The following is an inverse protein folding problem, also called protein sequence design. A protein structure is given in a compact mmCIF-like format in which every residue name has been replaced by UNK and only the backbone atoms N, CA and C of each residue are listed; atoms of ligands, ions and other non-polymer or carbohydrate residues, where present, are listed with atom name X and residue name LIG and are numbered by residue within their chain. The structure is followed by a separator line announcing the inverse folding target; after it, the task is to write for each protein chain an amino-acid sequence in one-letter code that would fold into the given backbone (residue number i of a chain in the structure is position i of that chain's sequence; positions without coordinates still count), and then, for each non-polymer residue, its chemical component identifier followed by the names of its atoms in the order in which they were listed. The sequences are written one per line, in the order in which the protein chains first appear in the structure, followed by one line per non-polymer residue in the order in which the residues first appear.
data_IF_925025741559
#
_entry.id   IF_925025741559
#
_cell.length_a   1.000
_cell.length_b   1.000
_cell.length_c   1.000
_cell.angle_alpha   90.00
_cell.angle_beta   90.00
_cell.angle_gamma   90.00
#
_symmetry.space_group_name_H-M   'P 1'
#
loop_
_entity.id
_entity.type
_entity.pdbx_description
1 polymer ?
#
# COMPACT_ATOMS: atom_id res chain seq x y z
N UNK A 1 21.25 -0.16 -3.53
CA UNK A 1 20.46 -1.46 -4.84
C UNK A 1 20.28 -0.32 -6.24
N UNK A 2 20.80 -1.34 -7.04
CA UNK A 2 20.86 -0.36 -8.67
C UNK A 2 19.69 -1.45 -9.28
N UNK A 3 18.35 -0.57 -8.77
CA UNK A 3 16.98 -1.15 -9.90
C UNK A 3 16.98 -1.47 -10.93
N UNK A 4 17.21 -2.45 -11.94
CA UNK A 4 17.04 -2.57 -13.21
C UNK A 4 15.80 -1.65 -13.91
N UNK A 5 16.11 -0.29 -14.99
CA UNK A 5 15.61 0.33 -15.52
C UNK A 5 14.69 -0.06 -16.80
N UNK A 6 13.64 -0.17 -17.14
CA UNK A 6 13.65 -0.15 -18.51
C UNK A 6 12.63 0.95 -18.82
N UNK A 7 12.99 1.17 -20.05
CA UNK A 7 11.67 2.40 -20.49
C UNK A 7 10.80 1.82 -21.45
N UNK A 8 9.73 2.68 -21.53
CA UNK A 8 8.57 2.47 -22.01
C UNK A 8 7.74 3.62 -22.73
N UNK A 9 7.55 3.13 -23.60
CA UNK A 9 6.51 4.83 -24.51
C UNK A 9 5.02 4.41 -24.40
N UNK A 10 4.44 5.99 -24.02
CA UNK A 10 2.86 5.54 -23.84
C UNK A 10 2.10 6.98 -24.15
N UNK A 11 0.87 7.07 -25.11
CA UNK A 11 0.07 8.03 -25.50
C UNK A 11 -0.86 8.40 -24.01
N UNK A 12 -0.58 9.61 -24.35
CA UNK A 12 -0.91 10.12 -22.91
C UNK A 12 -1.70 11.41 -23.58
N UNK A 13 -3.02 11.74 -23.05
CA UNK A 13 -3.65 13.06 -23.61
C UNK A 13 -2.04 14.35 -23.32
N UNK A 14 -2.62 15.61 -24.54
CA UNK A 14 -1.31 16.63 -24.21
C UNK A 14 -1.99 17.41 -22.94
N UNK A 15 -2.82 17.94 -22.85
CA UNK A 15 -3.07 18.39 -21.37
C UNK A 15 -2.42 18.14 -20.37
N UNK A 16 -2.46 16.23 -19.88
CA UNK A 16 -2.20 15.64 -18.78
C UNK A 16 -0.45 15.77 -18.96
N UNK A 17 0.00 16.41 -20.45
CA UNK A 17 1.58 16.02 -20.65
C UNK A 17 2.05 17.55 -20.13
N UNK A 18 1.17 18.39 -20.44
CA UNK A 18 1.97 19.71 -20.20
C UNK A 18 1.38 20.33 -19.11
N UNK A 19 0.15 19.66 -18.03
CA UNK A 19 -0.05 20.17 -16.77
C UNK A 19 1.65 19.30 -16.06
N UNK A 20 2.22 17.98 -16.06
CA UNK A 20 3.36 17.21 -15.43
C UNK A 20 4.29 18.17 -16.09
N UNK A 21 4.29 18.52 -17.13
CA UNK A 21 5.72 19.42 -17.23
C UNK A 21 5.83 20.64 -16.70
N UNK A 22 4.45 21.32 -16.29
CA UNK A 22 4.48 22.56 -16.02
C UNK A 22 4.53 22.40 -13.97
N UNK A 23 4.33 21.20 -14.06
CA UNK A 23 4.86 20.70 -12.05
C UNK A 23 6.25 20.55 -12.24
N UNK A 24 6.80 20.57 -13.24
CA UNK A 24 8.50 19.73 -13.00
C UNK A 24 8.96 21.27 -13.12
N UNK A 25 8.49 22.06 -13.90
CA UNK A 25 8.95 23.28 -14.46
C UNK A 25 8.82 24.25 -12.97
N UNK A 26 7.86 24.41 -12.35
CA UNK A 26 7.33 25.40 -10.81
C UNK A 26 7.95 24.52 -10.23
N UNK A 27 9.10 23.07 -9.87
CA UNK A 27 9.75 22.48 -9.17
C UNK A 27 8.71 21.78 -8.01
N UNK A 28 7.53 21.77 -8.17
CA UNK A 28 6.51 20.82 -6.97
C UNK A 28 7.06 19.10 -7.46
N UNK A 29 7.32 18.63 -8.52
CA UNK A 29 8.24 17.50 -8.61
C UNK A 29 9.77 18.12 -9.51
N UNK A 30 10.02 16.54 -9.45
CA UNK A 30 11.68 16.48 -9.60
C UNK A 30 11.96 16.41 -11.00
N UNK A 31 11.08 15.86 -11.58
CA UNK A 31 11.19 15.84 -13.37
C UNK A 31 9.51 14.80 -13.62
N UNK A 32 9.41 14.61 -15.33
CA UNK A 32 8.19 14.45 -15.67
C UNK A 32 8.53 13.11 -15.35
N UNK A 33 9.55 12.70 -15.24
CA UNK A 33 9.58 10.67 -15.40
C UNK A 33 9.80 10.48 -13.61
N UNK A 34 9.76 11.40 -12.41
CA UNK A 34 9.74 10.98 -11.39
C UNK A 34 8.18 11.53 -10.98
N UNK A 35 7.71 12.16 -11.58
CA UNK A 35 6.11 12.64 -11.47
C UNK A 35 5.37 11.22 -11.65
N UNK A 36 5.59 10.67 -12.88
CA UNK A 36 4.82 9.80 -13.47
C UNK A 36 5.43 8.52 -12.34
N UNK A 37 6.70 8.20 -12.11
CA UNK A 37 7.08 7.22 -11.38
C UNK A 37 5.89 7.04 -10.14
N UNK A 38 6.49 8.63 -9.30
CA UNK A 38 5.37 8.04 -8.28
C UNK A 38 3.86 7.85 -8.54
N UNK A 39 3.46 8.47 -9.35
CA UNK A 39 1.95 8.18 -10.12
C UNK A 39 1.97 6.86 -10.11
N UNK A 40 2.17 6.26 -10.85
CA UNK A 40 2.20 4.48 -10.89
C UNK A 40 2.73 3.72 -9.62
N UNK A 41 3.35 4.10 -8.81
CA UNK A 41 3.50 3.48 -7.31
C UNK A 41 2.44 3.72 -6.51
N UNK A 42 1.92 4.77 -6.32
CA UNK A 42 0.57 5.32 -5.91
C UNK A 42 -0.40 3.99 -6.44
N UNK A 43 -0.29 4.12 -7.55
CA UNK A 43 -1.61 3.38 -8.23
C UNK A 43 -1.57 1.77 -7.69
N UNK A 44 -0.19 1.54 -7.86
CA UNK A 44 0.11 -0.33 -7.37
C UNK A 44 -0.32 0.13 -5.95
N UNK A 45 0.31 0.56 -4.86
CA UNK A 45 -0.19 0.71 -3.81
C UNK A 45 -1.52 0.81 -3.25
N UNK A 46 -2.16 1.67 -3.85
CA UNK A 46 -3.97 1.21 -4.33
C UNK A 46 -4.40 0.15 -4.05
N UNK A 47 -4.17 -0.29 -5.31
CA UNK A 47 -4.27 -1.75 -6.37
C UNK A 47 -4.28 -2.95 -5.33
N UNK A 48 -3.14 -2.95 -4.64
CA UNK A 48 -2.58 -4.11 -3.54
C UNK A 48 -3.09 -4.14 -2.39
N UNK A 49 -3.29 -2.79 -2.04
CA UNK A 49 -4.70 -2.22 -0.91
C UNK A 49 -5.94 -3.03 -1.53
N UNK A 50 -6.22 -2.46 -1.93
CA UNK A 50 -7.77 -2.82 -2.29
C UNK A 50 -7.92 -4.34 -2.44
N UNK A 51 -6.84 -5.47 -3.26
CA UNK A 51 -6.69 -6.72 -3.41
C UNK A 51 -6.56 -6.92 -1.63
N UNK A 52 -5.46 -6.78 -1.03
CA UNK A 52 -5.98 -7.07 0.27
C UNK A 52 -7.12 -7.03 1.41
N UNK A 53 -7.89 -6.00 1.13
CA UNK A 53 -9.07 -5.50 1.61
C UNK A 53 -9.91 -6.90 1.51
N UNK A 54 -10.16 -7.27 -0.22
CA UNK A 54 -10.95 -8.33 -0.80
C UNK A 54 -10.39 -9.67 0.08
N UNK A 55 -9.34 -9.95 0.01
CA UNK A 55 -8.81 -11.17 0.61
C UNK A 55 -9.59 -11.43 2.00
N UNK A 56 -9.12 -10.15 3.16
CA UNK A 56 -9.12 -10.51 4.42
C UNK A 56 -10.98 -10.09 4.82
N UNK A 57 -11.37 -9.76 3.52
CA UNK A 57 -12.83 -10.15 3.58
C UNK A 57 -13.59 -11.18 3.56
N UNK A 58 -13.18 -12.07 2.31
CA UNK A 58 -13.31 -13.18 2.39
C UNK A 58 -12.97 -14.28 3.65
N UNK A 59 -11.84 -14.08 3.76
CA UNK A 59 -10.96 -14.57 5.40
C UNK A 59 -12.29 -14.36 6.50
N UNK A 60 -12.28 -13.58 6.48
CA UNK A 60 -13.20 -13.17 8.09
C UNK A 60 -14.27 -13.99 7.62
N UNK A 61 -15.23 -14.43 6.65
CA UNK A 61 -16.16 -14.95 6.49
C UNK A 61 -15.73 -16.70 6.23
N UNK A 62 -14.74 -17.14 6.55
CA UNK A 62 -14.09 -18.18 6.05
C UNK A 62 -13.80 -18.89 7.81
N UNK A 63 -14.50 -19.76 8.80
CA UNK A 63 -15.05 -20.34 9.90
C UNK A 63 -13.02 -20.77 10.17
N UNK A 64 -12.90 -21.62 9.24
CA UNK A 64 -11.43 -22.21 9.49
C UNK A 64 -10.34 -21.00 9.92
N UNK A 65 -10.37 -19.97 9.01
CA UNK A 65 -9.86 -18.80 9.55
C UNK A 65 -10.21 -18.18 10.29
N UNK A 66 -11.18 -17.93 10.80
CA UNK A 66 -11.11 -17.59 12.26
C UNK A 66 -10.94 -18.31 13.56
N UNK A 67 -11.00 -19.38 13.22
CA UNK A 67 -10.49 -20.41 14.63
C UNK A 67 -8.96 -20.50 14.39
N UNK A 68 -8.50 -20.23 13.75
CA UNK A 68 -7.09 -20.30 13.55
C UNK A 68 -6.78 -18.98 14.24
N UNK A 69 -7.06 -17.98 14.20
CA UNK A 69 -6.88 -16.55 14.43
C UNK A 69 -7.40 -16.87 16.07
N UNK A 70 -8.12 -17.34 16.88
CA UNK A 70 -8.67 -17.20 18.04
C UNK A 70 -7.73 -18.52 18.79
N UNK A 71 -7.12 -19.50 18.63
CA UNK A 71 -5.93 -20.27 18.44
C UNK A 71 -5.02 -19.80 18.68
N UNK A 72 -4.51 -18.82 17.95
CA UNK A 72 -3.02 -18.18 17.91
C UNK A 72 -3.52 -16.77 18.92
N UNK A 73 -4.85 -16.25 19.08
CA UNK A 73 -4.86 -15.40 20.40
C UNK A 73 -4.73 -15.69 21.48
N UNK A 74 -5.27 -17.53 21.87
CA UNK A 74 -4.77 -17.85 22.90
C UNK A 74 -3.86 -18.49 23.20
N UNK A 75 -2.90 -18.60 22.51
CA UNK A 75 -1.39 -19.11 22.45
C UNK A 75 -0.80 -18.00 22.79
N UNK A 76 -0.93 -16.62 22.68
CA UNK A 76 -0.01 -15.70 23.36
C UNK A 76 -0.83 -15.11 24.32
N UNK A 77 -2.05 -15.18 25.01
CA UNK A 77 -2.58 -14.83 26.26
C UNK A 77 -1.32 -14.57 27.27
N UNK A 78 -1.42 -15.55 27.59
CA UNK A 78 0.18 -15.56 29.08
C UNK A 78 0.99 -14.34 28.76
N UNK A 79 1.77 -14.40 27.60
CA UNK A 79 2.56 -13.53 27.23
C UNK A 79 2.06 -12.12 27.43
N UNK A 80 1.36 -12.04 26.97
CA UNK A 80 0.55 -10.72 26.84
C UNK A 80 0.05 -10.13 28.42
N UNK A 81 -0.33 -10.97 29.26
CA UNK A 81 -0.42 -11.43 30.39
C UNK A 81 1.07 -10.60 31.18
N UNK A 82 1.77 -11.13 30.52
CA UNK A 82 3.51 -11.36 31.75
C UNK A 82 3.84 -9.88 31.68
N UNK A 83 3.14 -9.28 30.30
CA UNK A 83 4.00 -7.69 30.01
C UNK A 83 2.66 -6.37 30.86
N UNK A 84 1.19 -6.83 31.45
CA UNK A 84 0.48 -6.09 31.76
C UNK A 84 -0.26 -5.52 31.10
N UNK A 85 -1.63 -6.49 30.77
CA UNK A 85 -2.77 -6.07 29.94
C UNK A 85 -3.15 -4.86 30.32
N UNK A 86 -3.08 -3.94 28.82
CA UNK A 86 -3.91 -3.08 28.47
C UNK A 86 -3.89 -1.81 29.68
N UNK A 87 -2.61 -0.85 29.28
CA UNK A 87 -3.35 0.80 29.79
C UNK A 87 -3.13 1.58 28.36
N UNK A 88 -4.29 0.85 27.64
CA UNK A 88 -4.68 1.69 25.98
C UNK A 88 -5.40 2.57 26.41
N UNK A 89 -5.21 4.24 27.06
CA UNK A 89 -5.92 5.38 26.97
C UNK A 89 -5.22 5.52 25.71
N UNK A 90 -6.18 5.95 24.68
CA UNK A 90 -6.50 6.28 23.52
C UNK A 90 -7.18 7.55 23.62
#
# INVERSE_FOLDING_TARGET
MNQKIKNYTFSLPIDMVDKVREFAEEKYIASINAGIKEALNDYIKKMERDMLKKEMKNASEDPLFLQDIYECIADFKDTDDEIGGEGYDW
#
